data_IF_727242801464
#
_entry.id   IF_727242801464
#
_cell.length_a   1.000
_cell.length_b   1.000
_cell.length_c   1.000
_cell.angle_alpha   90.00
_cell.angle_beta   90.00
_cell.angle_gamma   90.00
#
_symmetry.space_group_name_H-M   'P 1'
#
loop_
_entity.id
_entity.type
_entity.pdbx_description
1 polymer ?
#
# COMPACT_ATOMS: atom_id res chain seq x y z
N UNK A 1 -39.01 9.36 -4.92
CA UNK A 1 -38.79 7.96 -5.36
C UNK A 1 -37.17 7.81 -5.51
N UNK A 2 -36.34 7.72 -4.30
CA UNK A 2 -35.16 6.77 -4.11
C UNK A 2 -33.97 7.36 -5.22
N UNK A 3 -33.42 8.01 -4.44
CA UNK A 3 -31.56 7.95 -4.93
C UNK A 3 -31.07 7.17 -4.59
N UNK A 4 -30.84 5.94 -5.40
CA UNK A 4 -29.95 5.19 -5.38
C UNK A 4 -28.64 4.72 -6.64
N UNK A 5 -28.65 5.14 -7.79
CA UNK A 5 -28.14 4.94 -9.13
C UNK A 5 -26.94 5.78 -9.10
N UNK A 6 -26.16 5.87 -7.89
CA UNK A 6 -25.05 6.36 -7.95
C UNK A 6 -23.30 5.50 -7.49
N UNK A 7 -23.52 4.42 -6.85
CA UNK A 7 -22.48 3.26 -6.24
C UNK A 7 -22.28 2.31 -6.94
N UNK A 8 -23.19 1.91 -7.97
CA UNK A 8 -23.37 0.50 -8.25
C UNK A 8 -22.61 1.09 -10.01
N UNK A 9 -22.66 2.05 -10.37
CA UNK A 9 -22.45 2.63 -12.08
C UNK A 9 -20.76 3.22 -11.65
N UNK A 10 -19.82 2.97 -10.64
CA UNK A 10 -18.69 3.83 -10.65
C UNK A 10 -17.82 2.54 -10.44
N UNK A 11 -17.89 1.57 -9.45
CA UNK A 11 -17.19 0.44 -9.29
C UNK A 11 -16.85 -0.11 -10.97
N UNK A 12 -17.95 -0.32 -11.26
CA UNK A 12 -17.89 -1.09 -12.77
C UNK A 12 -17.76 -0.63 -14.35
N UNK A 13 -17.82 0.58 -14.34
CA UNK A 13 -17.30 1.82 -15.25
C UNK A 13 -15.71 2.20 -15.23
N UNK A 14 -15.36 2.29 -13.68
CA UNK A 14 -13.88 2.52 -13.62
C UNK A 14 -13.14 0.96 -13.98
N UNK A 15 -13.72 0.45 -13.77
CA UNK A 15 -12.67 -1.34 -14.33
C UNK A 15 -12.80 -1.05 -15.18
N UNK A 16 -14.26 -0.96 -16.20
CA UNK A 16 -14.18 -1.23 -18.02
C UNK A 16 -13.17 0.00 -18.17
N UNK A 17 -13.06 1.15 -17.71
CA UNK A 17 -12.04 2.33 -18.36
C UNK A 17 -10.32 1.61 -17.78
N UNK A 18 -9.98 1.22 -17.17
CA UNK A 18 -9.05 1.05 -16.63
C UNK A 18 -8.62 -0.84 -18.11
N UNK A 19 -9.08 -1.47 -17.89
CA UNK A 19 -9.22 -2.30 -18.75
C UNK A 19 -8.82 -1.98 -20.41
N UNK A 20 -10.37 -1.41 -20.60
CA UNK A 20 -10.02 -1.22 -22.00
C UNK A 20 -9.70 -0.10 -22.92
N UNK A 21 -9.41 0.86 -21.90
CA UNK A 21 -8.53 1.98 -22.54
C UNK A 21 -7.13 2.14 -22.26
N UNK A 22 -6.99 2.57 -20.67
CA UNK A 22 -5.72 2.32 -20.42
C UNK A 22 -4.96 1.24 -20.28
N UNK A 23 -5.43 -0.07 -20.26
CA UNK A 23 -4.86 -1.37 -20.22
C UNK A 23 -3.83 -1.33 -19.66
N UNK A 24 -4.73 -0.83 -18.02
CA UNK A 24 -3.47 -1.04 -16.85
C UNK A 24 -2.88 -2.35 -16.47
N UNK A 25 -1.58 -2.51 -16.29
CA UNK A 25 -1.23 -4.02 -16.29
C UNK A 25 -2.10 -4.59 -14.53
N UNK A 26 -1.82 -3.92 -13.61
CA UNK A 26 -2.85 -4.18 -12.52
C UNK A 26 -3.43 -3.13 -11.73
N UNK A 27 -4.61 -3.92 -11.04
CA UNK A 27 -5.56 -2.84 -10.66
C UNK A 27 -5.88 -3.05 -9.43
N UNK A 28 -5.78 -2.53 -8.66
CA UNK A 28 -6.70 -2.73 -7.04
C UNK A 28 -7.09 -1.45 -6.35
N UNK A 29 -8.40 -2.53 -5.90
CA UNK A 29 -9.16 -1.82 -5.19
C UNK A 29 -9.39 -1.62 -4.15
N UNK A 30 -9.39 -0.79 -3.16
CA UNK A 30 -9.73 -0.74 -1.50
C UNK A 30 -10.85 0.45 -0.86
N UNK A 31 -11.85 -0.24 -0.36
CA UNK A 31 -13.07 0.28 0.08
C UNK A 31 -12.66 0.75 1.75
N UNK A 32 -12.13 2.17 2.32
CA UNK A 32 -11.64 2.65 3.51
C UNK A 32 -12.89 1.98 4.64
N UNK A 33 -14.40 2.13 4.16
CA UNK A 33 -15.72 2.10 5.08
C UNK A 33 -15.63 0.65 5.64
N UNK A 34 -15.37 -0.81 4.97
CA UNK A 34 -16.14 -1.66 5.24
C UNK A 34 -14.77 -2.41 4.86
N UNK A 35 -13.28 -2.04 4.44
CA UNK A 35 -11.99 -2.80 4.30
C UNK A 35 -12.36 -3.95 2.91
N UNK A 36 -13.06 -3.64 2.07
CA UNK A 36 -13.16 -4.48 0.80
C UNK A 36 -12.10 -4.51 0.18
N UNK A 37 -11.31 -5.43 0.10
CA UNK A 37 -10.07 -4.97 -1.13
C UNK A 37 -10.41 -6.52 -1.89
N UNK A 38 -9.63 -5.54 -3.20
CA UNK A 38 -9.75 -6.57 -4.31
C UNK A 38 -8.49 -6.16 -5.87
N UNK A 39 -7.67 -6.84 -6.23
CA UNK A 39 -6.73 -6.94 -7.37
C UNK A 39 -7.60 -7.85 -8.23
N UNK A 40 -6.95 -6.81 -9.69
CA UNK A 40 -7.03 -7.85 -10.70
C UNK A 40 -5.65 -7.58 -11.81
N UNK A 41 -5.50 -8.51 -12.33
CA UNK A 41 -4.40 -8.78 -13.53
C UNK A 41 -5.16 -8.28 -14.62
N UNK A 42 -4.62 -7.54 -15.44
CA UNK A 42 -5.02 -7.97 -17.20
C UNK A 42 -4.42 -9.05 -18.26
N UNK A 43 -4.96 -10.15 -18.39
CA UNK A 43 -4.76 -11.09 -19.00
C UNK A 43 -5.37 -11.53 -20.10
N UNK A 44 -4.66 -11.08 -21.42
CA UNK A 44 -5.08 -11.34 -23.02
C UNK A 44 -6.40 -10.30 -23.24
N UNK A 45 -6.45 -9.22 -22.20
CA UNK A 45 -7.01 -7.57 -22.74
C UNK A 45 -8.49 -7.67 -21.67
N UNK A 46 -8.71 -9.25 -20.57
CA UNK A 46 -9.43 -8.89 -19.62
C UNK A 46 -9.24 -8.79 -18.57
N UNK A 47 -9.73 -8.59 -17.41
CA UNK A 47 -8.83 -8.28 -15.86
C UNK A 47 -9.81 -9.64 -15.27
N UNK A 48 -9.10 -10.50 -14.87
CA UNK A 48 -8.35 -11.17 -13.97
C UNK A 48 -8.38 -11.38 -12.83
N UNK A 49 -9.16 -11.64 -11.45
CA UNK A 49 -8.83 -11.45 -9.94
C UNK A 49 -7.86 -12.26 -9.47
N UNK A 50 -7.13 -10.98 -8.86
CA UNK A 50 -5.89 -12.18 -8.30
C UNK A 50 -6.06 -12.66 -6.96
N UNK A 51 -6.02 -13.76 -6.72
CA UNK A 51 -6.58 -14.47 -5.38
C UNK A 51 -5.70 -14.47 -4.03
N UNK A 52 -6.36 -14.27 -2.97
CA UNK A 52 -4.94 -13.54 -1.75
C UNK A 52 -4.56 -15.05 -1.47
N UNK A 53 -3.66 -14.63 -0.67
CA UNK A 53 -2.32 -16.07 0.52
C UNK A 53 -3.38 -15.87 1.59
N UNK A 54 -3.04 -16.29 2.37
CA UNK A 54 -3.78 -16.98 3.48
C UNK A 54 -3.42 -15.83 4.55
N UNK A 55 -2.87 -14.55 4.56
CA UNK A 55 -3.11 -13.55 5.16
C UNK A 55 -4.05 -12.40 4.35
N UNK A 56 -4.53 -12.72 2.98
CA UNK A 56 -5.46 -11.39 2.21
C UNK A 56 -4.61 -10.65 1.25
N UNK A 57 -3.07 -10.74 1.55
CA UNK A 57 -2.30 -10.01 0.37
C UNK A 57 -2.37 -10.26 -1.49
N UNK A 58 -2.46 -9.56 -1.77
CA UNK A 58 -2.39 -9.90 -3.33
C UNK A 58 -0.60 -9.36 -3.90
N UNK A 59 -0.52 -10.34 -4.66
CA UNK A 59 0.51 -10.22 -4.92
C UNK A 59 0.64 -9.11 -6.34
N UNK A 60 1.93 -7.97 -6.13
CA UNK A 60 1.64 -7.26 -7.75
C UNK A 60 3.12 -7.75 -7.86
N UNK A 61 2.89 -7.90 -9.66
CA UNK A 61 4.68 -8.28 -10.42
C UNK A 61 4.79 -6.88 -10.65
N UNK A 62 4.27 -5.70 -11.19
CA UNK A 62 4.74 -4.79 -11.15
C UNK A 62 5.56 -3.83 -10.34
N UNK A 63 5.27 -4.00 -9.46
CA UNK A 63 5.75 -3.53 -7.86
C UNK A 63 6.94 -5.04 -7.29
N UNK A 64 6.98 -6.47 -7.67
CA UNK A 64 7.81 -7.12 -6.77
C UNK A 64 7.76 -6.82 -4.92
N UNK A 65 6.07 -6.72 -4.80
CA UNK A 65 5.92 -6.29 -3.26
C UNK A 65 4.00 -7.06 -3.26
N UNK A 66 3.70 -7.62 -2.05
CA UNK A 66 2.57 -7.89 -1.50
C UNK A 66 1.67 -6.32 -1.28
N UNK A 67 0.71 -5.87 -1.74
CA UNK A 67 -0.44 -5.15 -1.09
C UNK A 67 -1.46 -6.01 -0.67
N UNK A 68 -1.68 -5.19 0.43
CA UNK A 68 -2.13 -5.74 1.98
C UNK A 68 -3.32 -4.28 2.73
N UNK A 69 -3.91 -4.67 3.25
CA UNK A 69 -4.97 -4.18 4.50
C UNK A 69 -3.96 -4.08 5.77
N UNK A 70 -3.43 -3.08 6.36
CA UNK A 70 -3.08 -2.62 7.29
C UNK A 70 -3.51 -1.59 8.11
N UNK A 71 -4.12 -1.86 9.73
CA UNK A 71 -4.42 -0.49 10.14
C UNK A 71 -4.82 -0.12 9.32
N UNK A 72 -6.52 -0.82 8.99
CA UNK A 72 -7.38 0.05 8.28
C UNK A 72 -7.03 0.93 6.87
N UNK A 73 -5.33 0.48 6.60
CA UNK A 73 -5.01 1.41 4.95
C UNK A 73 -4.39 -0.08 4.14
N UNK A 74 -4.29 0.65 2.79
CA UNK A 74 -3.80 -0.02 1.84
C UNK A 74 -1.96 0.45 2.27
N UNK A 75 -1.45 -0.95 2.38
CA UNK A 75 0.11 -1.19 2.59
C UNK A 75 0.80 -1.93 2.11
N UNK A 76 1.89 -1.97 1.80
CA UNK A 76 2.79 -2.70 0.75
C UNK A 76 3.46 -3.38 1.72
N UNK A 77 3.69 -4.87 1.40
CA UNK A 77 4.75 -5.84 1.82
C UNK A 77 5.81 -6.03 1.54
N UNK A 78 7.00 -6.56 2.01
CA UNK A 78 8.06 -7.10 1.42
C UNK A 78 7.97 -8.71 0.68
N UNK A 79 8.89 -8.95 0.12
CA UNK A 79 8.45 -10.98 -0.13
C UNK A 79 8.30 -11.55 0.82
N UNK A 80 9.40 -11.16 1.79
CA UNK A 80 9.46 -11.99 3.42
C UNK A 80 8.70 -11.11 4.25
N UNK A 81 7.35 -10.72 4.06
CA UNK A 81 6.57 -10.38 4.88
C UNK A 81 6.47 -9.14 5.94
N UNK A 82 7.43 -8.27 5.67
CA UNK A 82 7.59 -6.95 5.86
C UNK A 82 7.26 -6.11 5.78
N UNK A 83 6.81 -5.66 6.71
CA UNK A 83 5.74 -3.81 6.47
C UNK A 83 6.91 -2.97 5.37
N UNK A 84 6.40 -2.01 4.52
CA UNK A 84 7.61 -1.21 3.52
C UNK A 84 7.24 -0.09 4.57
N UNK A 85 7.79 0.78 5.27
CA UNK A 85 7.65 1.54 6.15
C UNK A 85 7.13 2.98 4.81
N UNK A 86 6.87 3.99 5.18
CA UNK A 86 6.35 5.21 4.69
C UNK A 86 7.29 5.91 4.40
N UNK A 87 7.78 6.86 3.73
CA UNK A 87 8.58 8.22 4.07
C UNK A 87 8.28 8.70 5.53
N UNK A 88 7.82 8.86 5.68
CA UNK A 88 7.36 9.84 7.14
C UNK A 88 7.82 9.09 8.63
N UNK A 89 7.38 7.74 8.07
CA UNK A 89 7.80 6.38 9.55
C UNK A 89 9.57 6.25 8.93
N UNK A 90 10.05 6.26 7.80
CA UNK A 90 11.44 6.39 8.09
C UNK A 90 12.13 7.79 8.36
N UNK A 91 11.33 8.93 7.99
CA UNK A 91 12.06 10.25 8.64
C UNK A 91 11.80 10.18 9.77
N UNK A 92 10.69 9.58 10.60
CA UNK A 92 10.15 9.50 12.02
C UNK A 92 11.78 8.65 12.42
N UNK A 93 12.43 7.19 11.88
CA UNK A 93 13.16 6.16 12.45
C UNK A 93 14.32 6.71 12.83
N UNK A 94 14.83 7.31 11.56
CA UNK A 94 15.94 7.97 11.21
C UNK A 94 16.40 9.45 12.72
N UNK A 95 15.27 10.38 12.64
CA UNK A 95 15.25 11.54 13.88
C UNK A 95 15.83 10.88 14.84
N UNK A 96 14.54 9.44 15.25
CA UNK A 96 14.69 8.97 16.66
C UNK A 96 15.80 7.86 16.58
N UNK A 97 16.90 7.42 15.82
CA UNK A 97 17.90 7.09 16.07
C UNK A 97 18.87 8.44 16.23
N UNK A 98 18.99 9.02 15.56
CA UNK A 98 19.60 10.29 15.44
C UNK A 98 19.86 10.89 17.17
N UNK A 99 18.36 10.78 17.44
CA UNK A 99 18.37 11.85 18.91
C UNK A 99 18.98 10.67 20.09
N UNK A 100 18.42 9.43 19.85
CA UNK A 100 19.25 8.44 20.53
C UNK A 100 20.63 8.14 20.67
N UNK A 101 21.28 8.43 19.74
CA UNK A 101 22.67 8.61 19.39
C UNK A 101 23.41 9.77 20.01
N UNK A 102 22.90 10.97 19.44
CA UNK A 102 23.16 12.10 20.16
C UNK A 102 23.08 11.91 22.06
N UNK A 103 22.24 11.32 22.25
CA UNK A 103 22.22 11.59 24.12
C UNK A 103 23.38 10.49 23.94
N UNK A 104 23.90 9.37 23.55
CA UNK A 104 24.88 8.35 23.92
C UNK A 104 26.00 9.14 23.72
N UNK A 105 26.13 10.28 22.90
CA UNK A 105 27.49 10.32 23.03
C UNK A 105 27.86 11.76 23.83
N UNK A 106 26.49 12.47 24.36
CA UNK A 106 26.54 13.46 25.39
C UNK A 106 26.81 12.74 27.09
N UNK A 107 26.51 11.07 27.17
CA UNK A 107 26.61 10.35 28.27
C UNK A 107 28.41 10.16 28.09
N UNK A 108 28.59 10.04 27.03
CA UNK A 108 30.07 9.62 26.87
C UNK A 108 31.14 10.65 26.99
N UNK A 109 30.45 12.09 27.23
CA UNK A 109 31.43 13.33 27.12
C UNK A 109 31.74 14.15 26.09
N UNK A 110 31.33 13.84 24.96
CA UNK A 110 30.94 13.73 23.46
C UNK A 110 30.07 15.20 22.85
N UNK A 111 30.16 16.40 22.49
CA UNK A 111 29.26 17.02 21.96
C UNK A 111 29.11 16.47 20.62
N UNK A 112 28.31 15.97 20.05
CA UNK A 112 27.42 15.67 18.91
C UNK A 112 27.25 16.81 18.26
N UNK A 113 26.94 18.28 18.81
CA UNK A 113 26.58 18.97 17.74
C UNK A 113 28.14 20.24 17.35
N UNK A 114 29.09 19.60 17.47
CA UNK A 114 30.83 19.57 17.16
C UNK A 114 31.35 18.56 16.06
N UNK A 115 30.39 17.87 15.50
CA UNK A 115 31.02 16.84 14.35
C UNK A 115 30.02 16.80 13.06
#
# INVERSE_FOLDING_TARGET
MQLHIKIATDKGLKKQIYQSVFRTPEYFWFNPHNLEFAGFILLGGEYQQIEPQSQGWLWSQQLGLYVGVSQDKLRFFTPEGDLVPTPEEVAKQEKDKSDRLAAKLRELGVDPDTI
#
